data_IF_642438052290
#
_entry.id   IF_642438052290
#
_cell.length_a   1.000
_cell.length_b   1.000
_cell.length_c   1.000
_cell.angle_alpha   90.00
_cell.angle_beta   90.00
_cell.angle_gamma   90.00
#
_symmetry.space_group_name_H-M   'P 1'
#
loop_
_entity.id
_entity.type
_entity.pdbx_description
1 polymer ?
#
# COMPACT_ATOMS: atom_id res chain seq x y z
N UNK A 1 13.68 9.14 17.24
CA UNK A 1 14.44 7.66 17.05
C UNK A 1 15.25 7.34 18.59
N UNK A 2 16.06 8.29 19.20
CA UNK A 2 16.56 8.42 20.54
C UNK A 2 15.96 7.17 21.75
N UNK A 3 15.07 7.04 21.79
CA UNK A 3 13.98 6.36 22.65
C UNK A 3 14.41 4.63 22.66
N UNK A 4 14.51 4.38 21.56
CA UNK A 4 14.19 2.65 20.92
C UNK A 4 15.85 2.33 21.14
N UNK A 5 16.67 2.68 21.26
CA UNK A 5 18.25 2.68 21.68
C UNK A 5 18.42 2.16 23.07
N UNK A 6 17.84 2.81 23.82
CA UNK A 6 17.91 2.75 25.35
C UNK A 6 17.69 1.77 26.33
N UNK A 7 16.42 0.82 25.07
CA UNK A 7 16.25 -0.28 25.89
C UNK A 7 17.85 -1.47 26.11
N UNK A 8 17.15 -2.06 27.07
CA UNK A 8 18.83 -2.90 27.42
C UNK A 8 18.44 -4.79 27.34
N UNK A 9 16.80 -4.89 27.27
CA UNK A 9 16.50 -6.29 27.04
C UNK A 9 16.11 -6.13 25.21
N UNK A 10 17.00 -7.23 24.89
CA UNK A 10 17.03 -7.57 23.54
C UNK A 10 15.85 -7.47 22.96
N UNK A 11 15.09 -8.41 23.68
CA UNK A 11 13.87 -9.13 23.37
C UNK A 11 12.86 -8.30 23.53
N UNK A 12 12.85 -7.29 24.25
CA UNK A 12 11.61 -6.55 24.57
C UNK A 12 11.68 -5.25 23.59
N UNK A 13 13.00 -4.97 23.32
CA UNK A 13 13.24 -3.96 22.20
C UNK A 13 12.72 -4.59 21.08
N UNK A 14 12.50 -6.23 20.41
CA UNK A 14 12.69 -6.63 19.37
C UNK A 14 10.21 -6.53 19.10
N UNK A 15 9.82 -7.14 20.25
CA UNK A 15 8.85 -6.66 20.74
C UNK A 15 8.47 -5.33 20.58
N UNK A 16 8.45 -4.28 20.85
CA UNK A 16 8.16 -3.01 20.54
C UNK A 16 8.41 -3.02 18.96
N UNK A 17 9.59 -2.78 18.24
CA UNK A 17 9.63 -2.58 17.00
C UNK A 17 8.11 -3.60 16.35
N UNK A 18 8.40 -5.00 16.81
CA UNK A 18 7.40 -5.31 15.74
C UNK A 18 5.78 -4.88 16.29
N UNK A 19 5.55 -4.28 17.05
CA UNK A 19 4.35 -3.69 17.20
C UNK A 19 4.42 -2.56 17.13
N UNK A 20 5.34 -1.48 16.87
CA UNK A 20 5.24 -0.28 16.20
C UNK A 20 4.96 -0.33 14.73
N UNK A 21 6.18 -1.39 13.79
CA UNK A 21 6.11 -1.80 12.66
C UNK A 21 4.55 -2.35 12.13
N UNK A 22 3.99 -2.98 12.89
CA UNK A 22 2.26 -3.93 12.61
C UNK A 22 1.40 -2.91 12.54
N UNK A 23 2.07 -1.78 14.12
CA UNK A 23 0.74 -0.20 13.57
C UNK A 23 0.66 0.49 12.74
N UNK A 24 2.01 0.87 12.46
CA UNK A 24 2.63 1.66 10.90
C UNK A 24 1.80 1.27 9.63
N UNK A 25 2.29 -0.29 9.62
CA UNK A 25 1.97 -1.07 8.12
C UNK A 25 -0.07 -1.43 8.04
N UNK A 26 -0.19 -1.34 9.32
CA UNK A 26 -2.02 -1.55 9.85
C UNK A 26 -2.69 0.27 9.40
N UNK A 27 -2.29 0.90 9.79
CA UNK A 27 -2.30 2.96 9.16
C UNK A 27 -1.85 2.91 7.89
N UNK A 28 -1.19 2.48 7.07
CA UNK A 28 -0.70 2.57 6.17
C UNK A 28 -1.99 1.73 4.86
N UNK A 29 -2.06 0.54 5.61
CA UNK A 29 -2.94 -0.30 4.45
C UNK A 29 -4.55 0.58 4.60
N UNK A 30 -4.93 1.37 5.12
CA UNK A 30 -5.66 2.03 5.36
C UNK A 30 -6.19 3.14 4.08
N UNK A 31 -4.59 3.22 3.74
CA UNK A 31 -4.99 4.40 2.64
C UNK A 31 -4.34 3.98 1.19
N UNK A 32 -3.42 2.88 1.69
CA UNK A 32 -2.86 2.01 0.38
C UNK A 32 -3.02 0.81 0.55
N UNK A 33 -3.84 0.14 0.04
CA UNK A 33 -4.06 -1.71 0.19
C UNK A 33 -2.80 -2.65 -0.11
N UNK A 34 -2.26 -1.79 -1.66
CA UNK A 34 -1.73 -2.53 -1.77
C UNK A 34 -0.38 -2.52 -1.35
N UNK A 35 0.42 -1.34 -1.23
CA UNK A 35 1.87 -1.18 -0.90
C UNK A 35 0.87 -1.72 0.95
N UNK A 36 0.84 -1.43 1.65
CA UNK A 36 0.43 -2.39 2.75
C UNK A 36 0.43 -3.87 3.21
N UNK A 37 -0.23 -4.59 1.95
CA UNK A 37 -0.28 -5.92 1.72
C UNK A 37 1.34 -6.24 1.43
N UNK A 38 2.00 -5.28 0.39
CA UNK A 38 3.62 -5.73 0.22
C UNK A 38 4.16 -5.74 1.28
N UNK A 39 4.21 -4.69 2.10
CA UNK A 39 4.97 -4.17 3.54
C UNK A 39 4.79 -5.52 4.43
N UNK A 40 3.45 -6.14 4.90
CA UNK A 40 2.92 -6.95 5.22
C UNK A 40 3.65 -8.12 5.08
N UNK A 41 3.35 -8.66 3.62
CA UNK A 41 4.78 -9.94 3.35
C UNK A 41 5.97 -9.57 3.49
N UNK A 42 6.64 -8.44 3.71
CA UNK A 42 7.91 -8.81 3.77
C UNK A 42 8.62 -8.53 5.68
N UNK A 43 7.22 -7.69 6.40
CA UNK A 43 7.46 -7.87 7.75
C UNK A 43 6.99 -9.02 8.11
N UNK A 44 6.54 -10.04 7.43
CA UNK A 44 6.09 -11.90 8.29
C UNK A 44 6.98 -12.55 7.73
N UNK A 45 7.77 -12.45 6.70
CA UNK A 45 8.91 -12.83 6.38
C UNK A 45 10.55 -12.82 6.90
N UNK A 46 10.23 -11.61 7.34
CA UNK A 46 11.18 -10.79 8.05
C UNK A 46 11.16 -11.82 9.70
N UNK A 47 10.09 -11.70 10.48
CA UNK A 47 9.88 -11.77 11.68
C UNK A 47 9.70 -14.22 11.55
N UNK A 48 9.83 -14.21 10.68
CA UNK A 48 9.47 -15.91 10.39
C UNK A 48 11.01 -15.87 10.41
N UNK A 49 12.13 -15.40 9.61
CA UNK A 49 13.83 -15.68 9.52
C UNK A 49 14.06 -15.21 11.03
N UNK A 50 13.48 -14.43 11.80
CA UNK A 50 14.31 -14.13 13.37
C UNK A 50 13.37 -15.53 14.18
N UNK A 51 12.23 -15.51 13.99
CA UNK A 51 12.10 -16.71 14.93
C UNK A 51 12.85 -18.44 14.79
N UNK A 52 12.64 -18.49 13.38
CA UNK A 52 13.44 -19.80 13.07
C UNK A 52 15.30 -19.85 13.27
N UNK A 53 15.81 -18.97 13.73
CA UNK A 53 17.10 -18.25 14.03
C UNK A 53 16.69 -18.63 14.98
N UNK A 54 16.21 -17.92 16.41
CA UNK A 54 15.99 -17.98 17.68
C UNK A 54 15.95 -19.54 18.38
N UNK A 55 15.19 -20.63 17.47
CA UNK A 55 14.58 -21.70 17.56
C UNK A 55 15.98 -22.57 17.37
N UNK A 56 16.41 -22.44 16.76
CA UNK A 56 18.01 -23.14 15.97
C UNK A 56 19.55 -22.84 16.62
N UNK A 57 20.09 -22.06 17.43
CA UNK A 57 21.00 -21.06 18.29
C UNK A 57 20.16 -19.92 19.30
N UNK A 58 21.71 -20.09 19.85
CA UNK A 58 21.34 -18.51 20.98
C UNK A 58 21.32 -17.76 19.61
N UNK A 59 20.70 -16.88 19.40
CA UNK A 59 20.86 -15.57 18.67
C UNK A 59 21.71 -14.65 19.37
N UNK A 60 22.83 -14.59 18.32
CA UNK A 60 24.43 -14.05 18.42
C UNK A 60 23.87 -12.24 18.74
N UNK A 61 24.40 -11.15 19.49
CA UNK A 61 24.29 -9.77 19.60
C UNK A 61 24.20 -9.17 17.81
N UNK A 62 25.17 -10.14 17.16
CA UNK A 62 25.45 -9.24 15.89
C UNK A 62 24.20 -9.73 15.16
N UNK A 63 23.31 -10.41 15.17
CA UNK A 63 22.52 -11.15 14.13
C UNK A 63 21.13 -10.34 14.63
N UNK A 64 20.80 -10.60 16.13
CA UNK A 64 19.90 -9.54 16.97
C UNK A 64 20.25 -7.79 16.45
N UNK A 65 21.14 -7.09 16.43
CA UNK A 65 21.31 -6.28 15.84
C UNK A 65 21.17 -6.04 14.23
N UNK A 66 21.16 -6.63 13.88
CA UNK A 66 20.97 -6.80 12.27
C UNK A 66 19.41 -7.17 12.12
N UNK A 67 18.94 -8.25 12.39
CA UNK A 67 16.87 -8.26 12.53
C UNK A 67 16.43 -6.63 12.89
N UNK A 68 17.49 -5.91 14.31
CA UNK A 68 16.41 -4.74 14.42
C UNK A 68 16.51 -3.57 13.67
N UNK A 69 18.27 -3.67 12.73
CA UNK A 69 18.16 -2.44 12.10
C UNK A 69 17.40 -2.70 10.75
N UNK A 70 17.04 -3.87 10.13
CA UNK A 70 16.06 -4.50 8.80
C UNK A 70 14.67 -3.70 9.45
N UNK A 71 14.59 -4.33 10.93
CA UNK A 71 13.19 -3.73 10.90
C UNK A 71 13.23 -1.82 11.30
N UNK A 72 14.08 -1.75 11.71
CA UNK A 72 14.03 -0.06 11.37
C UNK A 72 14.05 0.72 10.58
N UNK A 73 14.89 0.06 9.11
CA UNK A 73 14.67 0.44 8.10
C UNK A 73 13.72 0.48 7.25
N UNK A 74 12.69 -0.46 7.27
CA UNK A 74 11.40 -1.25 7.15
C UNK A 74 10.48 0.14 7.87
N UNK A 75 10.52 0.43 9.04
CA UNK A 75 9.79 1.71 9.10
C UNK A 75 10.40 2.60 8.57
N UNK A 76 11.12 3.16 7.98
CA UNK A 76 11.91 4.21 6.92
C UNK A 76 11.36 4.01 5.80
N UNK A 77 11.19 2.42 5.44
CA UNK A 77 10.43 2.74 3.99
C UNK A 77 8.96 3.19 4.19
N UNK A 78 8.20 2.55 5.43
CA UNK A 78 6.83 2.91 5.04
C UNK A 78 6.56 4.46 5.26
N UNK A 79 7.92 5.36 6.17
CA UNK A 79 7.71 6.40 6.39
C UNK A 79 7.99 7.34 5.05
N UNK A 80 9.18 6.92 4.27
CA UNK A 80 9.18 7.45 2.81
C UNK A 80 8.27 6.98 1.82
N UNK A 81 7.37 6.21 1.86
CA UNK A 81 6.28 5.71 0.83
C UNK A 81 5.09 6.37 1.53
N UNK A 82 4.99 6.81 2.76
CA UNK A 82 3.76 7.58 3.02
C UNK A 82 4.00 9.02 2.89
N UNK A 83 4.96 9.67 1.83
CA UNK A 83 5.64 11.17 2.15
C UNK A 83 5.84 10.98 0.52
N UNK A 84 5.75 9.97 0.15
CA UNK A 84 6.30 10.04 -1.97
C UNK A 84 5.34 10.32 -2.61
N UNK A 85 4.29 10.74 -2.20
CA UNK A 85 3.19 11.59 -2.66
C UNK A 85 3.36 13.09 -3.03
N UNK A 86 4.09 13.82 -1.88
CA UNK A 86 4.15 15.16 -1.27
C UNK A 86 5.29 15.41 -2.23
N UNK A 87 5.96 14.81 -3.16
CA UNK A 87 7.18 15.36 -4.08
C UNK A 87 6.75 15.58 -5.41
N UNK A 88 5.48 14.73 -5.77
CA UNK A 88 5.21 14.74 -7.32
C UNK A 88 3.10 15.19 -7.49
N UNK A 89 2.90 16.20 -6.07
CA UNK A 89 2.12 16.99 -6.46
C UNK A 89 0.49 16.14 -6.97
N UNK A 90 0.49 15.37 -5.79
CA UNK A 90 -1.20 14.47 -5.98
C UNK A 90 -1.15 14.26 -4.65
N UNK A 91 -2.32 13.55 -3.84
CA UNK A 91 -3.02 13.00 -2.58
C UNK A 91 -2.74 12.01 -2.20
N UNK A 92 -2.72 10.78 -1.60
CA UNK A 92 -2.71 9.58 -0.86
C UNK A 92 -3.69 8.60 -1.76
N UNK A 93 -5.06 8.77 -1.91
CA UNK A 93 -5.95 8.68 -3.09
C UNK A 93 -5.27 8.37 -4.35
N UNK A 94 -5.07 9.07 -5.09
CA UNK A 94 -4.44 9.46 -6.07
C UNK A 94 -2.82 8.76 -6.21
N UNK A 95 -2.42 8.31 -5.39
CA UNK A 95 -1.57 7.86 -5.14
C UNK A 95 -1.13 6.31 -5.45
N UNK A 96 -2.35 5.78 -4.55
CA UNK A 96 -3.15 4.60 -4.54
C UNK A 96 -3.52 4.33 -5.64
N UNK A 97 -3.93 4.76 -6.49
CA UNK A 97 -4.35 4.51 -7.69
C UNK A 97 -3.22 4.29 -8.42
N UNK A 98 -2.20 5.24 -8.62
CA UNK A 98 -0.85 5.31 -9.40
C UNK A 98 -0.12 3.95 -9.27
N UNK A 99 0.04 3.43 -8.02
CA UNK A 99 0.41 1.98 -7.60
C UNK A 99 -0.15 1.30 -8.05
N UNK A 100 -1.30 0.93 -7.92
CA UNK A 100 -2.30 -0.20 -8.95
C UNK A 100 -1.87 0.08 -10.03
N UNK A 101 -2.00 1.21 -11.18
CA UNK A 101 -1.30 1.22 -12.29
C UNK A 101 -0.19 0.56 -12.67
N UNK A 102 0.98 1.32 -11.88
CA UNK A 102 2.32 0.40 -11.93
C UNK A 102 2.16 -0.83 -11.46
N UNK A 103 1.80 -1.53 -10.62
CA UNK A 103 1.79 -3.21 -10.14
C UNK A 103 0.96 -3.57 -11.79
N UNK A 104 0.54 -3.40 -12.13
CA UNK A 104 -0.45 -3.84 -13.39
C UNK A 104 0.87 -3.77 -14.16
N UNK A 105 1.59 -2.44 -14.58
CA UNK A 105 2.25 -2.71 -15.40
C UNK A 105 3.57 -3.84 -15.36
N UNK A 106 3.99 -4.29 -13.70
CA UNK A 106 4.42 -4.78 -13.50
C UNK A 106 4.11 -6.04 -13.89
N UNK A 107 3.18 -6.82 -13.63
CA UNK A 107 2.49 -7.96 -13.35
C UNK A 107 2.31 -8.67 -14.85
N UNK A 108 2.01 -7.50 -15.64
CA UNK A 108 1.70 -8.11 -16.93
C UNK A 108 2.82 -7.63 -18.32
N UNK A 109 4.16 -7.40 -17.13
CA UNK A 109 5.58 -7.09 -18.28
C UNK A 109 5.14 -5.96 -19.47
N UNK A 110 4.29 -4.73 -19.44
CA UNK A 110 4.45 -3.82 -19.71
C UNK A 110 4.89 -2.19 -19.34
N UNK A 111 5.55 -1.92 -20.02
CA UNK A 111 6.06 -0.05 -20.48
C UNK A 111 4.73 0.67 -20.67
N UNK A 112 4.66 1.40 -19.85
CA UNK A 112 3.53 2.59 -20.02
C UNK A 112 3.93 4.48 -19.62
N UNK A 113 3.81 5.28 -19.71
CA UNK A 113 4.63 6.55 -19.70
C UNK A 113 4.02 6.85 -18.48
N UNK A 114 4.83 7.47 -17.64
CA UNK A 114 4.81 7.93 -16.25
C UNK A 114 3.61 8.93 -16.15
N UNK A 115 4.36 9.99 -16.83
CA UNK A 115 3.66 11.21 -16.48
C UNK A 115 1.94 10.94 -17.02
N UNK A 116 1.91 10.48 -18.03
CA UNK A 116 0.23 9.81 -18.44
C UNK A 116 -0.60 8.83 -17.45
N UNK A 117 0.64 8.11 -16.39
CA UNK A 117 0.04 6.83 -15.42
C UNK A 117 -0.64 8.06 -14.56
N UNK A 118 0.51 9.33 -14.28
CA UNK A 118 -0.33 10.11 -12.94
C UNK A 118 -1.46 11.26 -13.58
N UNK A 119 -1.46 11.50 -14.54
CA UNK A 119 -2.88 12.15 -15.21
C UNK A 119 -3.92 11.14 -14.83
N UNK A 120 -3.71 9.85 -15.69
CA UNK A 120 -4.97 8.63 -15.51
C UNK A 120 -5.13 8.80 -13.58
N UNK A 121 -3.99 8.75 -12.86
CA UNK A 121 -4.30 8.45 -11.64
C UNK A 121 -5.27 9.87 -10.71
N UNK A 122 -4.69 10.71 -11.37
CA UNK A 122 -6.13 11.67 -11.05
C UNK A 122 -7.42 12.07 -11.56
N UNK A 123 -7.69 11.36 -12.78
CA UNK A 123 -8.58 11.61 -13.15
C UNK A 123 -9.25 10.14 -13.03
N UNK A 124 -8.63 9.11 -12.38
CA UNK A 124 -9.66 7.83 -12.01
C UNK A 124 -10.15 8.71 -10.66
N UNK A 125 -9.65 9.77 -9.61
CA UNK A 125 -9.82 9.82 -8.12
C UNK A 125 -10.99 10.22 -8.61
N UNK A 126 -11.65 11.46 -9.72
CA UNK A 126 -12.45 12.45 -10.37
C UNK A 126 -13.90 11.66 -10.81
N UNK A 127 -13.48 10.25 -10.77
CA UNK A 127 -14.88 9.20 -11.74
C UNK A 127 -14.96 8.19 -10.25
N UNK A 128 -14.33 7.86 -9.69
CA UNK A 128 -14.15 7.43 -8.43
C UNK A 128 -14.98 7.98 -7.01
N UNK A 129 -14.92 9.81 -7.02
CA UNK A 129 -15.61 10.68 -6.41
C UNK A 129 -16.79 10.70 -6.72
N UNK A 130 -17.11 10.52 -7.68
CA UNK A 130 -18.38 11.06 -8.68
C UNK A 130 -19.08 10.07 -8.18
N UNK A 131 -18.98 8.47 -8.40
CA UNK A 131 -19.57 7.89 -7.70
C UNK A 131 -19.57 7.37 -6.14
N UNK A 132 -18.39 7.56 -5.47
CA UNK A 132 -18.62 7.81 -4.36
C UNK A 132 -19.17 8.57 -3.34
N UNK A 133 -20.19 9.83 -4.07
CA UNK A 133 -20.67 10.40 -3.47
C UNK A 133 -21.91 10.12 -3.15
N UNK A 134 -22.70 9.14 -3.57
CA UNK A 134 -24.08 8.07 -3.15
C UNK A 134 -23.53 7.75 -1.45
N UNK A 135 -24.31 7.70 -0.64
CA UNK A 135 -24.57 6.66 0.18
C UNK A 135 -24.86 5.34 -0.10
N UNK A 136 -24.14 4.61 1.07
CA UNK A 136 -23.89 2.84 0.26
C UNK A 136 -23.33 2.93 -0.88
N UNK A 137 -22.98 3.57 -1.49
CA UNK A 137 -22.86 3.51 -3.36
C UNK A 137 -22.10 1.71 -3.60
N UNK A 138 -21.12 0.96 -2.52
CA UNK A 138 -20.55 -0.02 -2.77
C UNK A 138 -21.60 -1.07 -2.95
N UNK A 139 -22.69 -1.18 -2.12
CA UNK A 139 -23.57 -2.21 -2.25
C UNK A 139 -24.40 -1.72 -3.57
N UNK A 140 -24.40 -1.18 -4.19
CA UNK A 140 -25.57 -0.26 -5.38
C UNK A 140 -24.23 -1.03 -6.96
N UNK A 141 -25.76 -2.26 -6.99
CA UNK A 141 -24.60 -2.76 -8.75
C UNK A 141 -24.85 -1.96 -9.52
N UNK A 142 -25.89 -1.18 -9.68
CA UNK A 142 -26.03 -0.09 -10.60
C UNK A 142 -24.68 1.21 -10.89
N UNK A 143 -24.36 1.34 -9.83
CA UNK A 143 -23.23 2.42 -9.52
C UNK A 143 -22.08 2.01 -9.68
N UNK A 144 -21.41 0.39 -9.13
CA UNK A 144 -20.60 -0.10 -9.65
C UNK A 144 -20.68 -0.70 -11.09
N UNK A 145 -21.34 -0.68 -11.39
CA UNK A 145 -21.29 -1.03 -13.35
C UNK A 145 -20.94 0.04 -14.05
N UNK A 146 -21.73 1.38 -13.34
CA UNK A 146 -21.28 2.76 -13.93
C UNK A 146 -20.24 2.87 -13.72
N UNK A 147 -19.52 3.18 -12.94
CA UNK A 147 -18.26 3.26 -12.45
C UNK A 147 -17.06 2.26 -12.97
N UNK A 148 -17.63 0.87 -13.49
CA UNK A 148 -16.88 0.02 -14.36
C UNK A 148 -16.74 0.51 -15.43
N UNK A 149 -17.95 1.14 -16.20
CA UNK A 149 -17.47 1.26 -17.50
C UNK A 149 -16.92 2.49 -17.71
N UNK A 150 -16.89 3.46 -17.16
CA UNK A 150 -16.34 4.83 -16.62
C UNK A 150 -14.84 4.91 -16.59
N UNK A 151 -14.57 3.79 -15.89
CA UNK A 151 -13.01 3.50 -15.76
C UNK A 151 -12.26 2.29 -17.25
N UNK A 152 -12.76 1.63 -17.49
CA UNK A 152 -12.63 1.32 -18.93
C UNK A 152 -12.58 1.99 -19.66
N UNK A 153 -13.26 3.85 -20.05
CA UNK A 153 -12.98 3.70 -20.72
C UNK A 153 -11.83 5.09 -20.72
N UNK A 154 -12.10 5.50 -19.53
CA UNK A 154 -10.71 6.44 -18.96
C UNK A 154 -9.75 5.53 -19.41
N UNK A 155 -9.16 4.23 -19.02
CA UNK A 155 -8.22 3.79 -18.98
C UNK A 155 -7.65 3.18 -20.31
N UNK A 156 -9.01 3.25 -21.18
CA UNK A 156 -8.91 3.16 -23.15
C UNK A 156 -8.34 4.56 -24.18
N UNK A 157 -8.87 5.22 -23.54
CA UNK A 157 -8.26 7.22 -23.15
C UNK A 157 -7.05 7.66 -23.52
N UNK A 158 -6.50 6.87 -22.49
CA UNK A 158 -5.13 6.82 -21.77
C UNK A 158 -4.18 5.95 -22.73
N UNK A 159 -4.95 5.01 -23.38
CA UNK A 159 -3.63 4.17 -23.76
C UNK A 159 -3.45 2.72 -23.12
N UNK A 160 -3.78 2.55 -21.83
CA UNK A 160 -3.69 1.15 -20.95
C UNK A 160 -3.99 0.16 -21.47
N UNK A 161 -2.94 -0.55 -21.38
CA UNK A 161 -3.24 -2.10 -22.39
C UNK A 161 -4.58 -2.28 -21.71
N UNK A 162 -5.39 -3.26 -22.27
CA UNK A 162 -6.97 -3.90 -22.32
C UNK A 162 -6.73 -5.07 -21.03
N UNK A 163 -5.69 -5.34 -21.44
CA UNK A 163 -5.32 -7.33 -20.33
C UNK A 163 -5.35 -7.12 -19.37
N UNK A 164 -4.72 -5.61 -18.50
CA UNK A 164 -5.49 -5.19 -17.04
C UNK A 164 -6.81 -4.47 -16.67
N UNK A 165 -7.36 -4.15 -17.51
CA UNK A 165 -8.59 -3.59 -17.04
C UNK A 165 -9.74 -4.07 -16.21
N UNK A 166 -10.03 -5.41 -15.93
CA UNK A 166 -10.63 -5.90 -15.26
C UNK A 166 -10.11 -6.09 -13.99
N UNK A 167 -8.65 -6.13 -13.61
CA UNK A 167 -7.66 -6.27 -12.00
C UNK A 167 -7.84 -4.52 -11.97
N UNK A 168 -7.22 -3.80 -12.95
CA UNK A 168 -7.70 -2.37 -12.26
C UNK A 168 -8.86 -1.57 -11.76
N UNK A 169 -9.88 -2.40 -12.57
CA UNK A 169 -11.31 -1.76 -11.94
C UNK A 169 -11.22 -2.44 -10.44
N UNK A 170 -11.07 -3.90 -10.23
CA UNK A 170 -11.08 -4.75 -9.15
C UNK A 170 -10.28 -3.71 -7.89
N UNK A 171 -9.27 -3.51 -8.19
CA UNK A 171 -8.35 -2.78 -7.33
C UNK A 171 -8.64 -1.38 -6.97
N UNK A 172 -9.16 -0.43 -8.19
CA UNK A 172 -9.65 0.71 -7.62
C UNK A 172 -10.27 1.02 -6.91
N UNK A 173 -11.72 -0.25 -6.96
CA UNK A 173 -13.13 -0.69 -6.37
C UNK A 173 -12.57 -0.71 -4.74
N UNK A 174 -11.94 -1.92 -4.41
CA UNK A 174 -11.59 -2.23 -3.43
C UNK A 174 -10.71 -0.96 -2.33
N UNK A 175 -10.41 -0.21 -3.17
CA UNK A 175 -8.92 0.72 -2.72
C UNK A 175 -10.30 2.07 -1.70
N UNK A 176 -10.89 2.16 -3.17
CA UNK A 176 -11.89 3.00 -3.00
C UNK A 176 -13.10 3.03 -1.59
N UNK A 177 -13.27 1.62 -1.65
CA UNK A 177 -14.66 0.92 -0.48
C UNK A 177 -13.44 1.13 0.94
N UNK A 178 -12.41 0.60 0.77
CA UNK A 178 -11.42 0.79 2.11
C UNK A 178 -11.04 2.40 2.19
N UNK A 179 -11.29 3.08 1.44
CA UNK A 179 -11.24 4.69 1.89
C UNK A 179 -12.25 5.11 2.27
N UNK A 180 -13.26 4.78 2.19
CA UNK A 180 -14.59 5.21 2.53
C UNK A 180 -15.08 4.19 4.12
N UNK A 181 -14.49 3.51 4.40
CA UNK A 181 -14.60 2.70 5.52
C UNK A 181 -14.07 3.27 6.95
N UNK A 182 -12.63 3.72 6.23
CA UNK A 182 -11.90 4.30 7.45
C UNK A 182 -11.61 5.87 7.66
N UNK A 183 -12.43 6.41 6.53
CA UNK A 183 -12.83 7.59 6.43
C UNK A 183 -13.88 8.06 7.68
N UNK A 184 -14.92 7.08 7.78
CA UNK A 184 -16.12 6.85 8.60
C UNK A 184 -15.74 6.61 10.28
N UNK A 185 -14.84 6.10 10.46
CA UNK A 185 -14.49 5.66 12.03
C UNK A 185 -13.31 6.50 12.31
#
# INVERSE_FOLDING_TARGET
MARIGKIKLPNTRMQLLQKMLAKAISDFQKVNQLQGINFSKRFQALVEQYNQRKENDVLNGEEFDTFTQQMADMIYDIKTEMMSFADIGIDMEEKAFLDILAHMCEKYDFTYDKDKMLELAKDMKVIVDDSAQYPDWSNRDDIKAKLKVDLILLLHRYGFPPVANDEVYKSVLEQAENFKKYLQS
#
